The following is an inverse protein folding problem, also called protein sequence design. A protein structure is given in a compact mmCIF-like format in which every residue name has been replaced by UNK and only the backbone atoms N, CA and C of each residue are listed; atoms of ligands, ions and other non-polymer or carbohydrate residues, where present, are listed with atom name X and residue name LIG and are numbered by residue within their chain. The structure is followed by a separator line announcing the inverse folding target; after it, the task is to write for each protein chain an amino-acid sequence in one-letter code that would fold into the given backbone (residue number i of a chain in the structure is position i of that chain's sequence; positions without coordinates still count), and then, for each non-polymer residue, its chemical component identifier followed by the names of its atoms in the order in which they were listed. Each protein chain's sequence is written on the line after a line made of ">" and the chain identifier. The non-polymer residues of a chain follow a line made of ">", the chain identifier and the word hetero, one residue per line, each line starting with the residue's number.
data_IF_642200558324
#
_entry.id   IF_642200558324
#
_cell.length_a   1.000
_cell.length_b   1.000
_cell.length_c   1.000
_cell.angle_alpha   90.00
_cell.angle_beta   90.00
_cell.angle_gamma   90.00
#
_symmetry.space_group_name_H-M   'P 1'
#
loop_
_entity.id
_entity.type
_entity.pdbx_description
1 polymer ?
#
# COMPACT_ATOMS: atom_id res chain seq x y z
N UNK A 1 -29.59 28.57 9.02
CA UNK A 1 -28.41 27.53 9.33
C UNK A 1 -27.69 26.43 8.60
N UNK A 2 -26.53 26.59 8.33
CA UNK A 2 -25.45 26.50 7.08
C UNK A 2 -25.53 25.18 7.30
N UNK A 3 -25.18 24.76 6.21
CA UNK A 3 -25.05 23.54 5.77
C UNK A 3 -24.12 22.97 5.64
N UNK A 4 -23.05 22.32 6.86
CA UNK A 4 -21.72 21.89 6.77
C UNK A 4 -21.84 20.21 6.00
N UNK A 5 -21.93 20.14 4.95
CA UNK A 5 -21.88 18.74 4.38
C UNK A 5 -21.72 19.47 3.10
N UNK A 6 -19.99 19.51 2.41
CA UNK A 6 -19.82 19.52 1.32
C UNK A 6 -18.22 19.25 1.73
N UNK A 7 -17.73 18.57 0.28
CA UNK A 7 -16.12 18.21 0.41
C UNK A 7 -15.41 17.16 1.25
N UNK A 8 -15.64 15.93 1.14
CA UNK A 8 -15.36 15.03 1.54
C UNK A 8 -14.77 14.31 0.42
N UNK A 9 -13.23 14.66 0.11
CA UNK A 9 -12.72 14.40 -1.69
C UNK A 9 -13.20 12.95 -1.35
N UNK A 10 -13.65 12.34 -2.96
CA UNK A 10 -13.64 10.41 -2.84
C UNK A 10 -12.01 10.23 -3.46
N UNK A 11 -11.67 9.75 -2.47
CA UNK A 11 -10.04 9.21 -3.12
C UNK A 11 -10.44 8.70 -4.54
N UNK A 12 -9.39 9.14 -5.55
CA UNK A 12 -8.74 8.09 -6.77
C UNK A 12 -8.87 6.57 -6.42
N UNK A 13 -9.12 6.27 -7.40
CA UNK A 13 -9.13 4.68 -7.61
C UNK A 13 -7.42 4.29 -7.64
N UNK A 14 -7.19 2.95 -7.26
CA UNK A 14 -5.65 2.61 -7.66
C UNK A 14 -5.76 2.16 -8.61
N UNK A 15 -4.17 3.16 -8.83
CA UNK A 15 -3.46 2.36 -9.61
C UNK A 15 -2.29 1.53 -9.77
N UNK A 16 -1.65 1.41 -11.03
CA UNK A 16 -0.62 0.83 -11.17
C UNK A 16 0.72 1.25 -10.41
N UNK A 17 1.07 2.76 -10.60
CA UNK A 17 1.64 3.45 -9.41
C UNK A 17 0.91 4.44 -9.03
N UNK A 18 1.25 4.97 -7.42
CA UNK A 18 0.38 5.94 -6.99
C UNK A 18 1.44 7.23 -6.41
N UNK A 19 1.16 8.20 -6.19
CA UNK A 19 1.66 9.12 -5.70
C UNK A 19 1.70 8.87 -4.21
N UNK A 20 2.37 9.27 -3.10
CA UNK A 20 2.34 9.01 -1.67
C UNK A 20 1.02 9.92 -1.60
N UNK A 21 0.61 11.37 -1.91
CA UNK A 21 -0.08 11.59 -1.48
C UNK A 21 -1.79 11.32 -2.00
N UNK A 22 -1.83 10.82 -2.98
CA UNK A 22 -3.41 9.42 -3.00
C UNK A 22 -3.62 8.58 -1.97
N UNK A 23 -2.60 7.82 -1.31
CA UNK A 23 -2.35 7.04 -0.13
C UNK A 23 -2.73 7.94 0.71
N UNK A 24 -2.71 9.05 1.41
CA UNK A 24 -2.53 9.65 2.46
C UNK A 24 -4.24 10.13 2.22
N UNK A 25 -4.74 10.60 1.48
CA UNK A 25 -6.23 10.88 1.17
C UNK A 25 -6.60 9.96 1.60
N UNK A 26 -6.46 8.50 0.50
CA UNK A 26 -7.26 7.30 0.88
C UNK A 26 -7.34 6.85 2.58
N UNK A 27 -6.51 7.03 3.20
CA UNK A 27 -5.88 7.08 4.46
C UNK A 27 -7.37 8.31 5.15
N UNK A 28 -7.01 9.18 5.07
CA UNK A 28 -7.62 9.68 5.73
C UNK A 28 -9.46 10.13 5.45
N UNK A 29 -9.41 9.64 4.25
CA UNK A 29 -11.17 9.11 4.10
C UNK A 29 -11.89 7.93 5.11
N UNK A 30 -10.61 7.42 5.69
CA UNK A 30 -11.67 6.30 6.21
C UNK A 30 -12.10 5.19 6.09
N UNK A 31 -12.09 4.77 4.36
CA UNK A 31 -11.90 3.24 3.38
C UNK A 31 -10.38 2.66 3.42
N UNK A 32 -9.59 2.49 4.11
CA UNK A 32 -8.25 1.67 3.81
C UNK A 32 -8.85 0.35 2.96
N UNK A 33 -9.48 0.00 1.80
CA UNK A 33 -9.76 -1.17 1.56
C UNK A 33 -8.71 -1.97 0.66
N UNK A 34 -7.55 -1.96 1.32
CA UNK A 34 -6.29 -2.19 0.97
C UNK A 34 -5.20 -2.40 1.82
N UNK A 35 -4.55 -3.05 1.94
CA UNK A 35 -2.94 -3.34 2.54
C UNK A 35 -1.84 -2.56 2.11
N UNK A 36 -1.17 -2.03 3.50
CA UNK A 36 -0.07 -1.46 3.04
C UNK A 36 1.46 -2.32 3.32
N UNK A 37 1.99 -2.81 2.03
CA UNK A 37 2.99 -3.36 2.35
C UNK A 37 4.27 -2.43 2.52
N UNK A 38 5.39 -3.05 3.51
CA UNK A 38 6.48 -1.63 3.31
C UNK A 38 7.48 -3.05 3.01
N UNK A 39 8.13 -3.05 1.82
CA UNK A 39 9.17 -4.29 1.29
C UNK A 39 10.50 -4.21 1.14
N UNK A 40 11.11 -2.39 2.41
CA UNK A 40 12.45 -2.11 2.60
C UNK A 40 12.71 -3.55 4.10
N UNK A 41 13.93 -3.59 4.08
CA UNK A 41 14.66 -4.11 5.48
C UNK A 41 14.09 -3.59 6.34
N UNK A 42 13.90 -4.86 7.72
CA UNK A 42 12.98 -4.83 8.78
C UNK A 42 13.88 -3.85 9.22
N UNK A 43 15.05 -3.80 9.55
CA UNK A 43 15.74 -2.98 10.14
C UNK A 43 14.85 -0.86 10.01
N UNK A 44 14.77 -0.76 8.70
CA UNK A 44 14.14 0.42 8.20
C UNK A 44 12.62 0.59 8.29
N UNK A 45 12.20 -0.53 8.42
CA UNK A 45 10.50 -0.36 8.49
C UNK A 45 10.92 0.19 10.31
N UNK A 46 11.19 -0.58 11.37
CA UNK A 46 11.48 -0.53 12.39
C UNK A 46 11.64 0.38 13.04
N UNK A 47 12.64 0.96 12.47
CA UNK A 47 13.34 2.71 12.18
C UNK A 47 12.13 3.89 12.21
N UNK A 48 11.14 3.71 11.31
CA UNK A 48 10.14 4.10 10.56
C UNK A 48 9.59 3.48 9.75
N UNK A 49 7.79 2.98 9.45
CA UNK A 49 7.29 3.29 8.70
C UNK A 49 5.60 3.86 8.46
N UNK A 50 4.98 3.85 7.48
CA UNK A 50 3.47 4.52 6.95
C UNK A 50 2.83 3.63 7.48
N UNK A 51 1.57 4.51 8.88
CA UNK A 51 0.85 3.97 9.80
C UNK A 51 -0.03 3.00 8.92
N UNK A 52 0.16 1.79 9.87
CA UNK A 52 -0.63 0.75 9.67
C UNK A 52 0.02 -0.35 8.55
N UNK A 53 1.15 0.30 7.71
CA UNK A 53 2.25 -1.20 6.85
C UNK A 53 2.30 -2.12 7.98
N UNK A 54 2.23 -3.49 6.59
CA UNK A 54 2.66 -4.55 7.43
C UNK A 54 4.49 -4.60 6.66
N UNK A 55 5.17 -4.93 7.36
CA UNK A 55 6.60 -5.15 7.04
C UNK A 55 6.32 -6.80 6.44
N UNK A 56 7.01 -6.78 5.22
CA UNK A 56 7.18 -7.85 4.69
C UNK A 56 8.02 -7.93 3.64
N UNK A 57 9.79 -7.65 4.19
CA UNK A 57 10.69 -7.94 3.22
C UNK A 57 10.72 -8.75 1.67
N UNK A 58 11.73 -7.67 1.15
CA UNK A 58 11.37 -8.39 -0.75
C UNK A 58 11.95 -9.93 -0.71
N UNK A 59 12.29 -10.41 -0.14
CA UNK A 59 12.93 -11.63 0.13
C UNK A 59 12.27 -12.55 0.70
N UNK A 60 11.37 -12.43 1.67
CA UNK A 60 9.92 -12.92 2.07
C UNK A 60 8.67 -12.82 1.60
N UNK A 61 9.01 -11.57 0.46
CA UNK A 61 7.34 -10.89 -0.06
C UNK A 61 6.35 -12.07 -0.13
N UNK A 62 6.67 -12.65 -1.86
CA UNK A 62 6.06 -13.45 -2.30
C UNK A 62 5.13 -14.48 -1.09
N UNK A 63 6.02 -15.56 -1.05
CA UNK A 63 5.63 -16.48 -0.34
C UNK A 63 4.83 -16.07 0.68
N UNK A 64 5.21 -15.29 1.84
CA UNK A 64 4.53 -14.78 2.86
C UNK A 64 2.75 -14.21 2.59
N UNK A 65 3.07 -12.94 1.00
CA UNK A 65 1.82 -12.65 0.39
C UNK A 65 0.84 -13.87 0.37
N UNK A 66 1.03 -14.74 -1.06
CA UNK A 66 0.18 -15.64 -0.75
C UNK A 66 -0.05 -16.90 0.50
N UNK A 67 0.94 -16.75 1.23
CA UNK A 67 0.16 -17.35 3.00
C UNK A 67 -0.66 -16.82 3.37
N UNK A 68 -0.44 -15.12 3.08
CA UNK A 68 -1.18 -14.69 4.47
C UNK A 68 -2.59 -13.73 3.70
N UNK A 69 -2.14 -13.50 2.43
CA UNK A 69 -3.62 -11.86 1.78
C UNK A 69 -4.22 -13.06 0.89
N UNK A 70 -5.72 -12.80 0.85
CA UNK A 70 -6.31 -13.05 -0.55
C UNK A 70 -5.91 -12.38 -1.75
N UNK A 71 -6.13 -13.10 -2.74
CA UNK A 71 -5.46 -13.03 -3.89
C UNK A 71 -6.48 -11.44 -4.52
N UNK A 72 -7.44 -11.38 -4.23
CA UNK A 72 -8.45 -10.25 -4.53
C UNK A 72 -8.07 -9.04 -3.72
N UNK A 73 -6.96 -9.26 -3.39
CA UNK A 73 -6.43 -7.88 -2.14
C UNK A 73 -5.92 -6.70 -2.55
N UNK A 74 -6.65 -5.44 -2.59
CA UNK A 74 -5.84 -4.53 -3.66
C UNK A 74 -4.99 -4.11 -2.34
N UNK A 75 -3.19 -4.05 -2.48
CA UNK A 75 -1.94 -3.64 -2.13
C UNK A 75 -1.28 -2.80 -2.78
N UNK A 76 -1.16 -1.90 -1.38
CA UNK A 76 -0.28 -0.74 -1.80
C UNK A 76 1.07 -1.04 -1.35
N UNK A 77 2.26 -1.36 -2.37
CA UNK A 77 3.53 -1.12 -1.95
C UNK A 77 4.36 -0.62 -2.20
N UNK A 78 5.37 0.04 -1.15
CA UNK A 78 6.54 0.45 -1.42
C UNK A 78 7.22 0.07 -0.86
N UNK A 79 8.53 0.57 -0.92
CA UNK A 79 10.28 0.39 -1.27
C UNK A 79 11.15 1.42 -1.04
N UNK A 80 12.19 0.91 -1.42
CA UNK A 80 13.33 2.44 -1.63
C UNK A 80 13.23 3.10 -2.47
N UNK A 81 13.47 2.48 -3.90
CA UNK A 81 13.47 2.71 -4.84
C UNK A 81 12.21 2.63 -5.76
N UNK A 82 12.12 3.61 -6.87
CA UNK A 82 10.35 3.17 -7.67
C UNK A 82 10.66 2.23 -8.61
N UNK A 83 11.99 1.86 -9.31
CA UNK A 83 12.44 1.01 -9.71
C UNK A 83 12.15 -0.62 -9.19
N UNK A 84 12.77 -0.61 -7.82
CA UNK A 84 12.62 -2.25 -7.47
C UNK A 84 10.78 -2.24 -6.88
N UNK A 85 10.35 -1.27 -6.57
CA UNK A 85 9.24 -1.52 -5.99
C UNK A 85 8.30 -1.90 -7.16
N UNK A 86 8.44 -1.12 -8.46
CA UNK A 86 7.74 -1.80 -9.89
C UNK A 86 7.84 -2.91 -9.69
N UNK A 87 9.20 -3.77 -9.84
CA UNK A 87 9.25 -5.24 -9.90
C UNK A 87 8.71 -6.01 -9.32
N UNK A 88 9.02 -5.42 -7.82
CA UNK A 88 7.79 -6.18 -6.97
C UNK A 88 6.46 -6.45 -7.07
N UNK A 89 6.08 -5.12 -7.27
CA UNK A 89 4.59 -5.07 -7.47
C UNK A 89 4.18 -5.75 -8.44
N UNK A 90 4.99 -6.25 -9.89
CA UNK A 90 4.65 -6.74 -10.89
C UNK A 90 4.87 -8.39 -10.67
N UNK A 91 5.80 -9.00 -9.88
CA UNK A 91 6.12 -10.37 -9.62
C UNK A 91 4.51 -10.70 -8.56
N UNK A 92 3.80 -9.68 -7.49
CA UNK A 92 3.17 -9.72 -6.98
C UNK A 92 1.87 -10.46 -7.93
N UNK A 93 1.87 -9.67 -9.04
CA UNK A 93 0.22 -9.68 -9.82
C UNK A 93 0.76 -11.03 -10.63
N UNK A 94 2.04 -11.20 -10.85
CA UNK A 94 1.98 -12.48 -11.46
C UNK A 94 1.46 -13.84 -11.04
N UNK A 95 1.94 -13.93 -9.49
CA UNK A 95 1.37 -15.08 -8.53
C UNK A 95 -0.27 -14.92 -8.38
N UNK A 96 -0.86 -13.56 -8.52
CA UNK A 96 -2.56 -13.82 -7.93
C UNK A 96 -2.90 -12.27 -8.50
#
# INVERSE_FOLDING_TARGET
>A
MHHLFGIIPIPQPLQSRSLVYDLKARLDWGKPALTILDVRDRVLFNASHIVGAISMPADELIDRALASLPLNRDLYVYGETDEDTALIASQLRTVG
#
